data_IF_206022827034
#
_entry.id   IF_206022827034
#
_cell.length_a   1.000
_cell.length_b   1.000
_cell.length_c   1.000
_cell.angle_alpha   90.00
_cell.angle_beta   90.00
_cell.angle_gamma   90.00
#
_symmetry.space_group_name_H-M   'P 1'
#
loop_
_entity.id
_entity.type
_entity.pdbx_description
1 polymer ?
#
# COMPACT_ATOMS: atom_id res chain seq x y z
N UNK A 1 -15.47 -8.31 -10.35
CA UNK A 1 -14.48 -7.46 -10.66
C UNK A 1 -13.48 -8.29 -9.96
N UNK A 2 -12.12 -8.40 -10.88
CA UNK A 2 -10.92 -9.08 -10.99
C UNK A 2 -10.26 -7.78 -10.31
N UNK A 3 -10.06 -7.69 -8.98
CA UNK A 3 -8.71 -6.88 -8.48
C UNK A 3 -7.26 -7.20 -8.68
N UNK A 4 -7.29 -8.42 -9.09
CA UNK A 4 -5.76 -8.62 -9.49
C UNK A 4 -4.98 -7.79 -10.63
N UNK A 5 -6.05 -8.05 -11.85
CA UNK A 5 -6.04 -7.38 -13.09
C UNK A 5 -5.91 -5.89 -12.44
N UNK A 6 -6.79 -5.40 -11.85
CA UNK A 6 -7.00 -3.87 -12.08
C UNK A 6 -5.61 -3.09 -11.36
N UNK A 7 -5.23 -4.00 -10.58
CA UNK A 7 -4.00 -3.59 -9.32
C UNK A 7 -2.83 -4.52 -9.60
N UNK A 8 -2.92 -4.74 -10.55
CA UNK A 8 -1.45 -5.08 -10.62
C UNK A 8 -0.47 -4.05 -11.22
N UNK A 9 -1.13 -2.99 -12.11
CA UNK A 9 0.04 -1.47 -11.90
C UNK A 9 0.57 -1.08 -10.46
N UNK A 10 0.11 -1.21 -9.24
CA UNK A 10 0.20 -0.94 -8.00
C UNK A 10 1.31 -1.82 -7.24
N UNK A 11 1.51 -3.32 -8.03
CA UNK A 11 2.39 -4.00 -7.70
C UNK A 11 1.77 -5.46 -6.97
N UNK A 12 0.37 -4.93 -6.82
CA UNK A 12 -0.61 -6.04 -6.62
C UNK A 12 -0.53 -7.79 -7.24
N UNK A 13 0.55 -8.28 -7.26
CA UNK A 13 0.27 -9.62 -8.17
C UNK A 13 -1.32 -10.36 -7.26
N UNK A 14 -1.21 -11.29 -8.40
CA UNK A 14 -2.43 -12.85 -7.53
C UNK A 14 -1.13 -12.82 -6.66
N UNK A 15 -0.30 -13.46 -6.65
CA UNK A 15 0.39 -14.01 -5.75
C UNK A 15 0.32 -13.57 -3.94
N UNK A 16 0.68 -11.72 -4.23
CA UNK A 16 0.22 -11.37 -2.96
C UNK A 16 -0.68 -11.24 -2.31
N UNK A 17 -1.75 -11.13 -3.17
CA UNK A 17 -3.23 -11.36 -2.83
C UNK A 17 -4.09 -12.26 -2.23
N UNK A 18 -2.98 -13.46 -2.55
CA UNK A 18 -3.56 -14.43 -2.03
C UNK A 18 -2.41 -15.33 -1.41
N UNK A 19 -1.61 -14.14 -0.36
CA UNK A 19 -0.66 -15.29 0.57
C UNK A 19 -0.86 -16.00 1.33
N UNK A 20 -2.17 -15.95 1.67
CA UNK A 20 -2.43 -17.01 3.37
C UNK A 20 -4.14 -17.01 3.48
N UNK A 21 -4.52 -17.29 4.53
CA UNK A 21 -6.03 -17.61 4.90
C UNK A 21 -6.40 -15.97 5.27
N UNK A 22 -6.16 -15.34 5.84
CA UNK A 22 -6.89 -13.90 6.27
C UNK A 22 -7.36 -13.28 4.96
N UNK A 23 -9.35 -13.47 5.26
CA UNK A 23 -9.66 -12.84 4.20
C UNK A 23 -9.80 -11.57 4.50
N UNK A 24 -9.66 -10.29 3.08
CA UNK A 24 -9.97 -8.69 3.37
C UNK A 24 -11.09 -9.19 2.27
N UNK A 25 -12.19 -8.08 2.47
CA UNK A 25 -13.88 -8.45 2.15
C UNK A 25 -14.08 -6.54 2.02
N UNK A 26 -14.85 -6.31 0.80
CA UNK A 26 -15.42 -4.95 0.75
C UNK A 26 -16.26 -4.76 1.93
N UNK A 27 -16.57 -3.72 2.05
CA UNK A 27 -17.43 -3.06 2.88
C UNK A 27 -18.58 -2.83 2.46
N UNK A 28 -18.47 -2.47 0.94
CA UNK A 28 -19.55 -2.22 0.22
C UNK A 28 -20.54 -3.01 0.07
N UNK A 29 -20.15 -4.59 -0.43
CA UNK A 29 -20.91 -5.51 -0.85
C UNK A 29 -20.17 -6.97 -0.40
N UNK A 30 -19.17 -6.83 0.15
CA UNK A 30 -19.09 -8.10 1.25
C UNK A 30 -18.03 -9.02 0.26
N UNK A 31 -17.94 -8.53 -1.15
CA UNK A 31 -16.66 -9.61 -2.01
C UNK A 31 -15.66 -9.35 -1.47
N UNK A 32 -14.84 -10.52 -1.94
CA UNK A 32 -13.48 -11.07 -1.32
C UNK A 32 -12.47 -9.81 -2.15
N UNK A 33 -11.38 -9.41 -1.54
CA UNK A 33 -10.78 -8.46 -2.15
C UNK A 33 -9.55 -8.99 -2.39
N UNK A 34 -8.84 -10.22 -0.88
CA UNK A 34 -7.46 -10.81 -0.69
C UNK A 34 -7.41 -11.74 -0.31
N UNK A 35 -7.30 -12.78 -0.03
CA UNK A 35 -6.56 -13.40 1.37
C UNK A 35 -4.94 -13.28 1.48
N UNK A 36 -4.98 -12.97 2.41
CA UNK A 36 -3.48 -12.33 3.11
C UNK A 36 -3.01 -13.46 4.12
N UNK A 37 -1.13 -13.52 4.48
CA UNK A 37 -0.50 -13.93 5.02
C UNK A 37 -0.64 -12.96 6.25
N UNK A 38 -0.93 -13.29 7.75
CA UNK A 38 -0.54 -12.46 8.66
C UNK A 38 0.73 -12.97 9.65
N UNK A 39 1.44 -11.57 10.05
CA UNK A 39 2.47 -12.30 10.25
C UNK A 39 2.67 -12.36 11.55
N UNK A 40 3.38 -13.23 11.83
CA UNK A 40 3.51 -13.83 13.56
C UNK A 40 4.37 -13.29 14.30
N UNK A 41 4.45 -13.35 15.58
CA UNK A 41 5.45 -12.64 15.86
C UNK A 41 7.03 -12.72 15.89
N UNK A 42 7.54 -13.57 15.31
CA UNK A 42 8.69 -13.91 15.53
C UNK A 42 9.00 -13.27 14.28
N UNK A 43 8.39 -12.99 13.30
CA UNK A 43 8.33 -12.07 11.84
C UNK A 43 8.44 -10.94 12.22
N UNK A 44 7.13 -10.31 13.13
CA UNK A 44 7.44 -9.11 13.92
C UNK A 44 8.28 -8.43 14.26
N UNK A 45 9.03 -9.27 14.88
CA UNK A 45 10.50 -9.31 15.50
C UNK A 45 11.59 -8.75 14.82
N UNK A 46 11.69 -9.87 13.85
CA UNK A 46 12.67 -10.00 12.60
C UNK A 46 12.34 -8.57 12.05
N UNK A 47 11.01 -8.31 11.97
CA UNK A 47 10.92 -7.13 11.03
C UNK A 47 11.21 -5.52 11.82
N UNK A 48 11.12 -5.63 12.65
CA UNK A 48 11.41 -5.07 13.95
C UNK A 48 13.10 -4.74 13.93
N UNK A 49 13.75 -5.80 13.79
CA UNK A 49 15.34 -5.63 14.22
C UNK A 49 15.68 -5.06 12.64
N UNK A 50 15.05 -5.99 11.46
CA UNK A 50 15.39 -5.05 10.42
C UNK A 50 15.76 -3.53 9.96
N UNK A 51 14.12 -3.26 10.76
CA UNK A 51 14.16 -1.51 10.39
C UNK A 51 14.78 -0.75 11.25
N UNK A 52 15.52 -1.60 12.21
CA UNK A 52 16.70 -0.69 12.97
C UNK A 52 17.94 -0.36 12.49
N UNK A 53 18.56 -1.87 11.79
CA UNK A 53 19.06 -1.60 10.89
C UNK A 53 19.20 -0.55 9.78
N UNK A 54 18.24 -0.71 9.03
CA UNK A 54 17.80 0.32 7.64
C UNK A 54 17.60 1.55 8.19
N UNK A 55 17.25 1.71 9.52
CA UNK A 55 17.22 3.25 10.14
C UNK A 55 18.87 3.70 10.43
N UNK A 56 19.93 3.29 11.06
CA UNK A 56 21.54 3.19 10.59
C UNK A 56 21.87 3.61 9.80
N UNK A 57 21.79 2.90 8.56
CA UNK A 57 21.68 3.44 7.52
C UNK A 57 21.48 4.81 6.44
N UNK A 58 19.75 4.61 6.93
CA UNK A 58 19.13 5.74 6.65
C UNK A 58 19.57 6.90 7.02
N UNK A 59 19.73 7.35 8.15
CA UNK A 59 19.97 8.46 8.87
C UNK A 59 21.75 9.32 8.35
N UNK A 60 22.35 8.27 7.72
CA UNK A 60 23.54 8.89 7.05
C UNK A 60 23.44 9.27 5.33
N UNK A 61 22.16 9.00 4.98
CA UNK A 61 21.57 9.23 3.61
C UNK A 61 21.52 10.94 3.67
N UNK A 62 22.35 12.05 3.00
CA UNK A 62 22.28 13.29 2.88
C UNK A 62 20.64 13.62 2.36
N UNK A 63 20.74 14.71 3.08
CA UNK A 63 19.00 15.87 2.89
C UNK A 63 18.88 15.78 1.62
N UNK A 64 19.44 15.87 0.38
CA UNK A 64 19.15 16.13 -0.80
C UNK A 64 18.73 15.11 -1.60
N UNK A 65 19.26 13.91 -1.06
CA UNK A 65 19.15 12.28 -1.69
C UNK A 65 17.52 11.85 -0.64
N UNK A 66 17.46 12.41 0.40
CA UNK A 66 15.57 12.26 1.24
C UNK A 66 14.86 12.22 0.79
N UNK A 67 15.25 13.98 0.06
CA UNK A 67 14.20 14.71 -0.67
C UNK A 67 13.78 14.12 -1.97
N UNK A 68 15.08 13.69 -2.84
CA UNK A 68 14.90 13.10 -3.86
C UNK A 68 13.97 11.70 -4.12
N UNK A 69 14.29 11.07 -2.83
CA UNK A 69 13.16 9.70 -2.64
C UNK A 69 11.72 10.74 -2.41
N UNK A 70 11.28 11.64 -1.66
CA UNK A 70 9.77 11.53 -1.25
C UNK A 70 9.73 12.31 -2.63
N UNK A 71 10.11 12.77 -3.73
CA UNK A 71 10.06 13.67 -4.55
C UNK A 71 9.12 12.26 -5.33
N UNK A 72 10.35 11.52 -5.87
CA UNK A 72 9.77 10.48 -6.78
C UNK A 72 8.82 9.47 -6.19
N UNK A 73 8.59 9.11 -4.73
CA UNK A 73 7.14 8.85 -4.02
C UNK A 73 5.82 9.43 -4.48
N UNK A 74 5.63 10.73 -4.36
CA UNK A 74 5.00 11.45 -4.60
C UNK A 74 4.74 11.88 -6.76
N UNK A 75 5.56 11.59 -7.26
CA UNK A 75 5.34 11.35 -8.50
C UNK A 75 4.59 9.59 -8.89
N UNK A 76 4.98 8.61 -8.12
CA UNK A 76 4.21 7.61 -8.45
C UNK A 76 3.12 7.76 -7.81
N UNK A 77 2.57 8.52 -6.80
CA UNK A 77 1.64 8.90 -6.20
C UNK A 77 0.48 9.25 -7.15
N UNK A 78 0.89 10.65 -7.87
CA UNK A 78 0.64 11.49 -9.13
C UNK A 78 -0.19 10.05 -10.02
N UNK A 79 0.91 8.93 -10.53
CA UNK A 79 0.49 8.78 -11.70
C UNK A 79 -0.44 7.63 -11.46
N UNK A 80 -0.20 7.46 -10.46
CA UNK A 80 -1.39 5.80 -9.78
C UNK A 80 -2.71 6.54 -9.30
N UNK A 81 -2.72 8.19 -8.54
CA UNK A 81 -3.83 8.26 -8.26
C UNK A 81 -5.41 7.78 -7.87
N UNK A 82 -5.73 7.74 -9.44
CA UNK A 82 -7.36 7.12 -9.62
C UNK A 82 -7.37 5.49 -9.07
N UNK A 83 -6.42 4.98 -9.36
CA UNK A 83 -6.01 3.01 -8.43
C UNK A 83 -5.99 3.22 -7.38
N UNK A 84 -5.43 3.90 -6.58
CA UNK A 84 -5.31 4.01 -5.14
C UNK A 84 -6.79 4.84 -4.69
N UNK A 85 -7.21 5.41 -4.81
CA UNK A 85 -8.31 6.04 -4.34
C UNK A 85 -9.34 5.39 -4.41
N UNK A 86 -9.01 4.61 -5.64
CA UNK A 86 -10.41 3.11 -6.16
C UNK A 86 -10.18 2.11 -4.58
N UNK A 87 -8.83 1.76 -4.72
CA UNK A 87 -8.43 0.69 -3.60
C UNK A 87 -9.00 1.38 -2.30
N UNK A 88 -8.98 2.57 -1.90
CA UNK A 88 -9.12 3.04 -0.76
C UNK A 88 -10.73 3.21 -0.65
N UNK A 89 -11.34 3.17 -1.79
CA UNK A 89 -13.13 3.06 -2.06
C UNK A 89 -13.50 1.62 -1.85
N UNK A 90 -12.40 0.66 -1.80
CA UNK A 90 -13.09 -0.87 -2.40
C UNK A 90 -12.81 -1.73 -0.50
N UNK A 91 -12.18 -0.75 -0.08
CA UNK A 91 -11.51 -1.10 1.32
C UNK A 91 -12.46 -1.00 2.79
N UNK A 92 -12.57 0.34 2.34
CA UNK A 92 -13.17 1.41 3.60
C UNK A 92 -14.66 1.66 3.18
N UNK A 93 -15.33 1.55 1.77
CA UNK A 93 -16.85 2.16 1.98
C UNK A 93 -16.89 3.47 1.42
N UNK A 94 -15.91 4.07 1.27
CA UNK A 94 -15.77 5.74 0.96
C UNK A 94 -16.04 5.88 -0.19
N UNK A 95 -16.92 7.57 -0.48
CA UNK A 95 -17.18 7.53 -2.39
C UNK A 95 -15.44 7.69 -3.10
N UNK A 96 -15.44 7.35 -4.26
CA UNK A 96 -14.69 7.74 -5.13
C UNK A 96 -13.73 8.79 -4.34
N UNK A 97 -14.57 9.92 -4.65
CA UNK A 97 -13.83 11.34 -4.22
C UNK A 97 -13.32 11.67 -3.25
N UNK A 98 -13.60 11.03 -2.02
CA UNK A 98 -13.07 10.90 -1.10
C UNK A 98 -11.90 10.15 -1.16
N UNK A 99 -11.73 8.54 -1.94
CA UNK A 99 -10.94 8.05 -1.72
C UNK A 99 -9.71 8.41 -2.71
N UNK A 100 -10.05 9.05 -3.79
CA UNK A 100 -9.00 10.14 -4.38
C UNK A 100 -8.55 11.11 -3.72
N UNK A 101 -9.27 11.58 -2.93
CA UNK A 101 -9.01 13.16 -2.05
C UNK A 101 -7.86 12.67 -0.71
N UNK A 102 -7.87 11.49 -0.19
CA UNK A 102 -6.93 11.05 0.49
C UNK A 102 -5.54 10.56 -0.07
N UNK A 103 -5.74 10.33 -1.10
CA UNK A 103 -4.38 10.09 -2.18
C UNK A 103 -3.54 11.86 -2.36
N UNK A 104 -4.74 12.45 -3.05
CA UNK A 104 -3.88 13.97 -2.97
C UNK A 104 -3.31 14.39 -1.29
N UNK A 105 -3.97 14.06 -0.68
CA UNK A 105 -3.47 14.44 0.60
C UNK A 105 -1.89 13.98 0.58
N UNK A 106 -1.85 12.97 0.55
CA UNK A 106 -0.47 12.42 0.38
C UNK A 106 0.51 12.66 -0.33
N UNK A 107 -0.19 13.31 -1.87
CA UNK A 107 0.53 13.68 -2.23
C UNK A 107 1.12 15.12 -1.92
N UNK A 108 0.40 16.25 -1.78
CA UNK A 108 0.63 17.80 -1.12
C UNK A 108 1.54 17.47 0.09
#
# INVERSE_FOLDING_TARGET
MDISTRFEPLGLSPARLASGDWAVRSPIDGAALAHLALDDAAQVDATLAASVDAFDAWRRVPAPRRGELVRRFGEALRAHKSRLGALVTLESGKILSEGEGEVQEMID
#
